data_IF_471552624748
#
_entry.id   IF_471552624748
#
_cell.length_a   1.000
_cell.length_b   1.000
_cell.length_c   1.000
_cell.angle_alpha   90.00
_cell.angle_beta   90.00
_cell.angle_gamma   90.00
#
_symmetry.space_group_name_H-M   'P 1'
#
loop_
_entity.id
_entity.type
_entity.pdbx_description
1 polymer ?
#
# COMPACT_ATOMS: atom_id res chain seq x y z
N UNK A 1 13.68 15.40 -26.27
CA UNK A 1 12.92 14.82 -25.65
C UNK A 1 13.67 13.50 -25.34
N UNK A 2 12.92 12.80 -24.44
CA UNK A 2 13.34 11.26 -24.76
C UNK A 2 11.52 10.68 -24.98
N UNK A 3 12.41 9.72 -25.21
CA UNK A 3 11.10 8.70 -26.38
C UNK A 3 11.41 7.24 -26.33
N UNK A 4 11.00 6.74 -25.73
CA UNK A 4 10.97 4.96 -25.86
C UNK A 4 10.05 4.60 -26.28
N UNK A 5 10.47 3.76 -27.39
CA UNK A 5 9.46 2.32 -27.58
C UNK A 5 9.41 1.02 -26.88
N UNK A 6 8.85 0.63 -26.72
CA UNK A 6 8.61 -0.91 -26.08
C UNK A 6 8.03 -1.80 -27.09
N UNK A 7 8.97 -2.58 -27.41
CA UNK A 7 8.19 -3.45 -28.61
C UNK A 7 7.78 -4.93 -28.21
N UNK A 8 6.87 -5.40 -29.48
CA UNK A 8 6.65 -6.68 -29.29
C UNK A 8 5.61 -7.15 -27.80
N UNK A 9 5.10 -6.18 -26.96
CA UNK A 9 4.30 -6.17 -26.20
C UNK A 9 3.33 -6.53 -25.93
N UNK A 10 2.83 -7.61 -24.97
CA UNK A 10 1.22 -8.26 -24.87
C UNK A 10 0.70 -7.09 -23.79
N UNK A 11 -0.63 -6.88 -23.96
CA UNK A 11 -1.01 -5.49 -23.01
C UNK A 11 -2.67 -6.18 -22.86
N UNK A 12 -3.24 -6.10 -21.78
CA UNK A 12 -4.35 -6.60 -21.32
C UNK A 12 -5.70 -6.22 -22.12
N UNK A 13 -6.41 -6.56 -22.35
CA UNK A 13 -7.38 -6.56 -23.58
C UNK A 13 -6.99 -6.20 -24.90
N UNK A 14 -6.09 -6.05 -25.45
CA UNK A 14 -5.35 -5.18 -26.99
C UNK A 14 -4.98 -7.10 -27.16
N UNK A 15 -5.48 -7.58 -28.32
CA UNK A 15 -5.43 -8.50 -28.98
C UNK A 15 -3.76 -8.86 -29.97
N UNK A 16 -3.23 -9.56 -30.14
CA UNK A 16 -1.46 -9.96 -30.29
C UNK A 16 -0.61 -8.75 -29.56
N UNK A 17 0.71 -9.51 -29.90
CA UNK A 17 2.04 -8.27 -29.59
C UNK A 17 1.27 -6.25 -30.28
N UNK A 18 1.36 -5.46 -29.47
CA UNK A 18 1.39 -4.26 -29.65
C UNK A 18 3.03 -3.98 -29.40
N UNK A 19 3.10 -2.52 -30.38
CA UNK A 19 4.39 -1.44 -29.77
C UNK A 19 3.90 -0.37 -28.54
N UNK A 20 4.34 0.20 -28.06
CA UNK A 20 4.48 1.22 -26.91
C UNK A 20 5.20 2.55 -27.54
N UNK A 21 4.74 3.44 -27.50
CA UNK A 21 5.01 4.67 -27.41
C UNK A 21 5.29 5.50 -26.32
N UNK A 22 6.53 6.48 -26.35
CA UNK A 22 5.86 7.37 -24.77
C UNK A 22 7.24 8.00 -25.46
N UNK A 23 6.55 9.45 -25.37
CA UNK A 23 7.44 10.62 -25.48
C UNK A 23 7.46 11.83 -24.07
N UNK A 24 8.09 11.92 -23.47
CA UNK A 24 8.34 12.78 -22.46
C UNK A 24 7.34 11.89 -21.26
N UNK A 25 7.79 10.32 -21.08
CA UNK A 25 7.02 10.25 -20.21
C UNK A 25 5.75 9.85 -19.97
N UNK A 26 5.11 10.13 -21.02
CA UNK A 26 3.61 9.85 -21.18
C UNK A 26 3.42 8.75 -22.72
N UNK A 27 2.42 8.07 -22.49
CA UNK A 27 2.10 6.90 -24.00
C UNK A 27 1.15 7.77 -24.57
N UNK A 28 1.96 8.18 -26.31
CA UNK A 28 1.44 8.67 -27.60
C UNK A 28 0.77 7.72 -28.14
N UNK A 29 1.22 6.70 -28.05
CA UNK A 29 0.49 5.10 -29.40
C UNK A 29 0.88 4.44 -29.22
N UNK A 30 -0.35 3.08 -29.11
CA UNK A 30 -0.38 1.89 -29.50
C UNK A 30 -0.36 1.15 -30.52
N UNK A 31 0.51 0.42 -30.95
CA UNK A 31 0.24 -0.29 -32.13
C UNK A 31 1.39 -0.19 -32.92
N UNK A 32 1.72 -1.30 -34.07
CA UNK A 32 2.89 -1.80 -34.89
C UNK A 32 3.97 -0.76 -35.22
N UNK A 33 5.00 -0.41 -35.15
CA UNK A 33 5.74 0.03 -35.30
C UNK A 33 5.76 0.72 -36.98
N UNK A 34 5.42 1.44 -37.44
CA UNK A 34 5.89 1.98 -38.80
C UNK A 34 6.95 2.94 -38.20
N UNK A 35 8.34 2.87 -39.25
CA UNK A 35 9.64 3.63 -39.15
C UNK A 35 9.55 4.79 -38.38
N UNK A 36 9.72 5.09 -36.86
CA UNK A 36 9.70 6.04 -36.34
C UNK A 36 10.85 5.88 -35.08
N UNK A 37 11.66 7.15 -35.51
CA UNK A 37 13.32 7.00 -34.91
C UNK A 37 12.83 7.81 -33.45
N UNK A 38 13.55 6.68 -32.43
CA UNK A 38 13.33 6.90 -30.77
C UNK A 38 14.66 7.07 -30.17
N UNK A 39 14.65 7.70 -28.70
CA UNK A 39 15.95 7.52 -28.42
C UNK A 39 16.52 6.24 -27.60
N UNK A 40 15.08 5.36 -27.82
CA UNK A 40 15.60 4.29 -27.11
C UNK A 40 14.79 3.27 -27.57
N UNK A 41 14.79 1.97 -27.63
CA UNK A 41 14.27 1.11 -28.15
C UNK A 41 14.16 -0.12 -27.05
N UNK A 42 13.13 -0.89 -26.83
CA UNK A 42 13.31 -2.11 -25.20
C UNK A 42 12.19 -3.01 -26.29
N UNK A 43 12.94 -3.93 -26.11
CA UNK A 43 11.87 -5.05 -26.45
C UNK A 43 11.41 -5.91 -25.64
N UNK A 44 10.21 -6.38 -25.27
CA UNK A 44 9.36 -6.77 -24.42
C UNK A 44 9.45 -8.22 -24.65
N UNK A 45 9.80 -9.00 -25.38
CA UNK A 45 10.20 -10.47 -26.06
C UNK A 45 8.42 -10.85 -25.74
N UNK A 46 7.98 -10.17 -26.19
CA UNK A 46 6.75 -11.01 -25.88
C UNK A 46 5.91 -11.14 -24.20
N UNK A 47 6.63 -10.41 -23.82
CA UNK A 47 6.10 -10.15 -22.09
C UNK A 47 4.82 -9.53 -22.08
N UNK A 48 4.28 -9.72 -20.64
CA UNK A 48 3.34 -8.53 -20.57
C UNK A 48 3.54 -7.74 -20.07
N UNK A 49 2.71 -6.95 -20.49
CA UNK A 49 3.08 -5.35 -19.77
C UNK A 49 1.79 -4.40 -19.24
N UNK A 50 2.22 -4.32 -17.60
CA UNK A 50 1.32 -3.48 -16.91
C UNK A 50 1.27 -2.77 -15.99
N UNK A 51 0.68 -1.87 -15.75
CA UNK A 51 0.74 -0.55 -14.75
C UNK A 51 1.82 -0.96 -13.82
N UNK A 52 2.80 0.03 -13.36
CA UNK A 52 3.63 0.10 -12.34
C UNK A 52 2.49 -0.51 -11.15
N UNK A 53 3.32 -1.44 -10.24
CA UNK A 53 2.66 -1.71 -9.10
C UNK A 53 2.93 -0.32 -8.13
N UNK A 54 1.60 -0.40 -7.08
CA UNK A 54 1.44 0.61 -5.86
C UNK A 54 1.49 -0.11 -4.62
N UNK A 55 2.72 0.08 -3.94
CA UNK A 55 2.10 0.03 -2.53
C UNK A 55 1.59 1.16 -1.61
N UNK A 56 0.28 0.57 -1.49
CA UNK A 56 -0.88 1.18 -1.19
C UNK A 56 -0.44 1.55 0.80
N UNK A 57 -0.22 1.09 1.63
CA UNK A 57 -0.16 0.82 2.57
C UNK A 57 1.23 -0.18 3.04
N UNK A 58 2.75 0.50 3.31
CA UNK A 58 3.85 0.20 3.88
C UNK A 58 4.29 0.63 5.13
N UNK A 59 5.45 -0.14 6.14
CA UNK A 59 6.14 0.67 7.15
C UNK A 59 7.43 0.54 6.83
N UNK A 60 8.53 1.59 6.08
CA UNK A 60 9.26 1.46 5.80
C UNK A 60 10.37 1.49 7.02
N UNK A 61 10.15 2.90 8.04
CA UNK A 61 10.43 3.29 9.22
C UNK A 61 10.78 1.99 10.44
N UNK A 62 9.68 0.91 10.04
CA UNK A 62 10.20 -0.46 10.83
C UNK A 62 10.48 -2.02 10.47
N UNK A 63 11.01 -1.32 8.55
CA UNK A 63 11.39 -2.51 8.10
C UNK A 63 12.73 -3.09 8.12
N UNK A 64 13.21 -4.28 8.20
CA UNK A 64 14.23 -5.05 8.61
C UNK A 64 14.76 -5.32 10.23
N UNK A 65 14.08 -5.01 11.02
CA UNK A 65 14.15 -5.13 12.26
C UNK A 65 14.58 -6.54 12.65
N UNK A 66 14.10 -7.76 11.79
CA UNK A 66 14.89 -8.70 12.19
C UNK A 66 16.07 -9.46 11.87
N UNK A 67 16.97 -8.27 11.44
CA UNK A 67 18.15 -8.34 11.61
C UNK A 67 19.15 -8.10 13.32
N UNK A 68 18.04 -7.47 13.55
CA UNK A 68 18.33 -6.60 15.02
C UNK A 68 18.19 -7.15 16.12
N UNK A 69 16.63 -8.28 16.21
CA UNK A 69 15.98 -9.71 17.23
C UNK A 69 15.44 -10.49 16.33
N UNK A 70 15.07 -11.32 17.58
CA UNK A 70 14.79 -12.73 16.37
C UNK A 70 13.03 -12.76 17.42
N UNK A 71 12.37 -13.18 16.54
CA UNK A 71 11.21 -14.25 17.39
C UNK A 71 10.88 -15.36 18.04
N UNK A 72 10.77 -14.69 19.29
CA UNK A 72 11.03 -16.34 20.22
C UNK A 72 9.27 -17.25 20.27
N UNK A 73 8.44 -15.85 20.76
CA UNK A 73 6.70 -16.32 20.66
C UNK A 73 6.60 -16.17 19.43
N UNK A 74 6.62 -15.28 18.62
CA UNK A 74 6.01 -14.76 17.56
C UNK A 74 4.47 -13.95 18.11
N UNK A 75 4.49 -13.66 19.08
CA UNK A 75 3.06 -12.92 19.41
C UNK A 75 3.25 -11.39 19.14
N UNK A 76 1.45 -10.78 18.98
CA UNK A 76 1.44 -9.43 19.18
C UNK A 76 2.40 -8.78 19.95
N UNK A 77 2.08 -9.37 21.57
CA UNK A 77 2.36 -8.53 22.64
C UNK A 77 4.33 -8.24 22.81
N UNK A 78 4.67 -9.79 22.20
CA UNK A 78 6.68 -9.98 22.18
C UNK A 78 6.41 -8.68 20.86
N UNK A 79 5.97 -8.63 19.82
CA UNK A 79 6.61 -8.06 18.62
C UNK A 79 6.51 -6.21 18.90
N UNK A 80 4.84 -6.07 19.85
CA UNK A 80 4.81 -4.83 20.59
C UNK A 80 5.96 -4.34 21.33
N UNK A 81 6.48 -5.07 22.15
CA UNK A 81 7.61 -4.65 23.27
C UNK A 81 9.08 -4.62 22.66
N UNK A 82 9.16 -6.12 21.65
CA UNK A 82 10.79 -5.52 21.32
C UNK A 82 10.86 -4.74 20.17
N UNK A 83 9.74 -4.56 19.46
CA UNK A 83 9.86 -3.09 18.59
C UNK A 83 10.01 -1.75 19.46
N UNK A 84 9.52 -1.71 20.60
CA UNK A 84 9.61 -0.51 21.27
C UNK A 84 10.91 -0.41 21.73
N UNK A 85 11.28 -1.69 22.13
CA UNK A 85 13.20 -1.51 22.88
C UNK A 85 13.98 -1.46 21.62
N UNK A 86 13.81 -1.68 20.73
CA UNK A 86 14.61 -1.19 19.25
C UNK A 86 14.49 0.29 19.19
N UNK A 87 13.28 0.83 18.91
CA UNK A 87 12.81 1.98 18.43
C UNK A 87 13.36 2.67 19.32
N UNK A 88 13.87 2.81 20.87
CA UNK A 88 14.76 3.83 21.31
C UNK A 88 15.94 3.72 21.29
N UNK A 89 16.53 2.39 20.05
CA UNK A 89 17.90 2.79 19.69
C UNK A 89 17.92 3.53 18.00
N UNK A 90 17.22 3.78 17.53
CA UNK A 90 17.19 4.46 16.32
C UNK A 90 17.73 5.65 15.47
N UNK A 91 18.10 5.56 14.87
CA UNK A 91 19.39 6.74 14.72
C UNK A 91 18.46 7.23 12.92
N UNK A 92 18.33 8.40 12.58
CA UNK A 92 17.71 8.70 11.22
C UNK A 92 18.90 7.90 9.90
N UNK A 93 20.19 7.75 10.34
CA UNK A 93 20.86 6.87 9.23
C UNK A 93 20.27 5.60 9.50
N UNK A 94 20.42 4.51 10.39
CA UNK A 94 19.79 3.35 10.63
C UNK A 94 18.33 3.04 9.96
N UNK A 95 17.58 4.23 10.24
CA UNK A 95 16.15 3.95 9.77
C UNK A 95 16.54 4.60 8.39
N UNK A 96 17.02 5.49 7.32
CA UNK A 96 17.46 5.37 6.25
C UNK A 96 17.73 3.71 5.49
N UNK A 97 19.16 3.66 6.40
CA UNK A 97 19.39 2.65 5.60
C UNK A 97 18.83 1.56 5.36
N UNK A 98 17.59 1.35 6.13
CA UNK A 98 16.72 -0.31 6.39
C UNK A 98 15.57 0.55 5.30
N UNK A 99 14.87 1.60 5.33
CA UNK A 99 14.08 1.87 4.46
C UNK A 99 14.48 2.26 2.82
N UNK A 100 15.51 2.56 2.72
CA UNK A 100 16.30 3.00 1.27
C UNK A 100 16.74 1.19 0.50
N UNK A 101 16.76 0.14 1.64
CA UNK A 101 16.87 -1.40 1.24
C UNK A 101 15.55 -1.67 0.88
N UNK A 102 14.09 -1.50 1.61
CA UNK A 102 13.20 -1.77 1.03
C UNK A 102 12.75 -1.47 -0.57
N UNK A 103 12.89 -0.20 -0.80
CA UNK A 103 12.44 0.91 -1.63
C UNK A 103 13.79 0.82 -3.09
N UNK A 104 14.86 0.17 -2.56
CA UNK A 104 15.47 -0.54 -3.94
C UNK A 104 14.89 -2.32 -4.51
N UNK A 105 14.38 -2.86 -3.47
CA UNK A 105 13.87 -4.26 -4.10
C UNK A 105 12.39 -3.42 -4.47
N UNK A 106 11.47 -2.63 -3.78
CA UNK A 106 10.57 -2.22 -4.38
C UNK A 106 10.40 -2.20 -6.03
N UNK A 107 11.73 -1.12 -6.08
CA UNK A 107 11.47 -0.57 -7.74
C UNK A 107 12.11 -1.81 -8.52
N UNK A 108 12.70 -2.95 -8.08
CA UNK A 108 13.14 -3.78 -8.64
C UNK A 108 11.94 -5.08 -8.71
N UNK A 109 10.67 -4.95 -8.00
CA UNK A 109 9.91 -6.23 -8.21
C UNK A 109 8.58 -5.42 -9.37
N UNK A 110 8.82 -3.88 -9.32
CA UNK A 110 7.85 -2.98 -10.26
C UNK A 110 7.01 -1.87 -9.58
N UNK A 111 7.47 -1.83 -8.66
CA UNK A 111 6.61 -0.69 -7.87
C UNK A 111 7.08 0.68 -8.45
N UNK A 112 6.31 1.27 -8.37
CA UNK A 112 6.50 2.82 -9.13
C UNK A 112 5.89 4.01 -7.93
N UNK A 113 5.12 3.78 -7.19
CA UNK A 113 4.71 4.76 -6.22
C UNK A 113 4.54 3.81 -4.88
N UNK A 114 4.47 4.23 -3.76
CA UNK A 114 4.10 3.88 -2.48
C UNK A 114 3.75 4.80 -1.24
N UNK A 115 3.07 4.12 -0.22
CA UNK A 115 2.34 5.27 0.70
C UNK A 115 3.52 4.59 1.70
N UNK A 116 4.28 5.08 2.42
CA UNK A 116 4.64 4.87 4.04
C UNK A 116 4.13 5.32 5.22
N UNK A 117 3.98 4.55 5.90
CA UNK A 117 3.17 4.97 7.66
C UNK A 117 4.74 5.16 8.34
N UNK A 118 4.54 6.21 8.90
CA UNK A 118 6.01 6.78 9.87
C UNK A 118 5.47 7.37 11.02
N UNK A 119 5.78 6.20 12.05
CA UNK A 119 5.74 6.85 13.28
C UNK A 119 6.32 7.73 14.07
N UNK A 120 5.67 8.78 14.79
CA UNK A 120 6.01 9.92 15.48
C UNK A 120 5.30 9.83 17.01
N UNK A 121 6.36 10.19 17.71
CA UNK A 121 6.11 9.28 18.82
C UNK A 121 7.38 10.22 20.18
N UNK A 122 6.64 9.95 21.68
CA UNK A 122 7.54 10.45 22.50
C UNK A 122 9.12 10.15 22.47
N UNK A 123 9.30 8.72 22.35
CA UNK A 123 10.54 8.34 22.24
C UNK A 123 11.54 8.39 21.12
N UNK A 124 11.44 8.60 19.89
CA UNK A 124 11.58 8.72 18.71
C UNK A 124 11.73 9.86 18.02
N UNK A 125 10.49 11.24 18.73
CA UNK A 125 10.72 11.86 18.21
C UNK A 125 10.23 12.09 16.74
N UNK A 126 11.04 12.99 16.13
CA UNK A 126 10.82 13.33 14.50
C UNK A 126 12.22 12.42 14.13
N UNK A 127 12.40 11.45 14.71
CA UNK A 127 13.62 10.52 14.27
C UNK A 127 13.47 9.87 12.46
N UNK A 128 11.93 9.02 12.50
CA UNK A 128 11.59 8.13 11.12
C UNK A 128 11.38 9.18 10.06
N UNK A 129 10.48 10.69 10.23
CA UNK A 129 10.38 11.44 9.10
C UNK A 129 11.81 12.13 9.05
N UNK A 130 12.38 12.29 9.69
CA UNK A 130 13.48 13.09 9.00
C UNK A 130 14.30 11.82 7.99
N UNK A 131 14.40 10.71 8.66
CA UNK A 131 15.00 9.76 7.29
C UNK A 131 14.23 9.51 6.24
N UNK A 132 12.62 9.25 6.26
CA UNK A 132 11.77 9.23 5.26
C UNK A 132 11.28 10.56 4.07
N UNK A 133 11.86 11.69 4.69
CA UNK A 133 11.69 12.85 3.83
C UNK A 133 13.16 12.74 2.86
N UNK A 134 14.37 12.28 3.59
CA UNK A 134 15.80 12.08 2.87
C UNK A 134 15.55 10.84 2.33
N UNK A 135 14.87 9.61 2.23
CA UNK A 135 14.38 8.50 1.40
C UNK A 135 13.32 9.22 0.22
N UNK A 136 12.50 9.81 1.00
CA UNK A 136 12.04 10.63 -0.41
C UNK A 136 12.41 11.20 -1.59
N UNK A 137 13.07 12.02 -0.95
CA UNK A 137 14.19 13.15 -1.44
C UNK A 137 15.10 12.52 -2.65
N UNK A 138 15.84 11.37 -2.17
CA UNK A 138 17.11 10.71 -2.82
C UNK A 138 16.52 9.91 -3.65
N UNK A 139 15.42 8.94 -3.62
CA UNK A 139 14.64 8.01 -4.99
C UNK A 139 13.45 8.63 -5.71
N UNK A 140 13.13 10.16 -5.52
CA UNK A 140 12.13 10.81 -6.19
C UNK A 140 12.21 11.00 -7.78
N UNK A 141 13.42 10.01 -8.22
CA UNK A 141 13.27 9.93 -10.02
C UNK A 141 13.62 8.45 -10.16
N UNK A 142 13.22 7.55 -9.20
CA UNK A 142 12.79 6.25 -9.68
C UNK A 142 11.52 5.49 -8.91
N UNK A 143 11.22 6.44 -7.67
CA UNK A 143 9.74 5.86 -7.49
C UNK A 143 9.06 7.35 -6.55
N UNK A 144 7.66 7.17 -6.50
CA UNK A 144 6.73 8.09 -5.97
C UNK A 144 7.17 7.36 -4.35
N UNK A 145 7.06 8.51 -3.92
CA UNK A 145 7.47 8.15 -2.28
C UNK A 145 5.87 9.06 -1.40
N UNK A 146 4.96 8.64 -0.87
CA UNK A 146 3.80 9.59 -0.03
C UNK A 146 4.11 8.87 1.08
N UNK A 147 4.35 10.55 2.23
CA UNK A 147 4.90 9.99 3.96
C UNK A 147 3.40 9.98 4.78
N UNK A 148 2.92 9.08 5.43
CA UNK A 148 1.73 9.61 5.97
C UNK A 148 2.36 9.10 7.58
N UNK A 149 2.11 10.56 8.05
CA UNK A 149 2.24 10.82 9.45
C UNK A 149 1.43 9.83 10.83
N UNK A 150 2.47 8.91 11.33
CA UNK A 150 1.54 7.59 12.15
C UNK A 150 1.57 7.87 13.28
N UNK A 151 0.45 7.81 13.82
CA UNK A 151 0.31 7.35 15.27
C UNK A 151 0.70 6.04 15.92
N UNK A 152 1.11 5.45 16.46
CA UNK A 152 0.78 4.21 16.77
C UNK A 152 0.40 3.46 18.30
N UNK A 153 0.85 5.29 19.15
CA UNK A 153 0.33 5.35 20.48
C UNK A 153 -0.64 5.74 20.84
N UNK A 154 -1.23 5.88 22.16
CA UNK A 154 -2.47 6.63 22.23
C UNK A 154 -2.43 8.10 22.11
N UNK A 155 -2.98 8.92 21.36
CA UNK A 155 -3.20 10.33 21.17
C UNK A 155 -4.10 11.18 22.14
N UNK A 156 -4.84 10.70 23.02
CA UNK A 156 -6.43 10.88 23.77
C UNK A 156 -5.67 11.42 24.88
N UNK A 157 -5.43 12.05 26.12
CA UNK A 157 -5.96 12.36 27.53
C UNK A 157 -5.83 13.41 27.37
N UNK A 158 -5.96 14.11 28.81
CA UNK A 158 -5.26 15.48 29.39
C UNK A 158 -4.27 15.60 29.60
N UNK A 159 -3.95 14.36 29.92
CA UNK A 159 -2.20 14.31 30.26
C UNK A 159 -1.31 14.61 29.48
N UNK A 160 -0.05 14.46 30.11
CA UNK A 160 1.13 15.14 29.44
C UNK A 160 1.29 14.06 27.62
N UNK A 161 1.51 12.85 28.43
CA UNK A 161 1.47 11.82 27.60
C UNK A 161 0.57 12.50 26.24
N UNK A 162 -0.76 12.45 26.25
CA UNK A 162 -1.79 12.57 25.03
C UNK A 162 -1.47 14.05 24.76
N UNK A 163 -0.87 15.31 25.63
CA UNK A 163 -0.48 16.34 25.24
C UNK A 163 0.69 16.52 23.96
N UNK A 164 1.43 15.67 24.49
CA UNK A 164 3.14 15.36 23.72
C UNK A 164 2.83 15.11 22.59
N UNK A 165 1.60 13.79 22.51
CA UNK A 165 1.83 12.72 21.20
C UNK A 165 1.09 14.00 20.39
N UNK A 166 0.22 14.50 20.27
CA UNK A 166 -0.42 15.41 19.33
C UNK A 166 0.67 16.92 19.07
N UNK A 167 0.75 16.86 20.31
CA UNK A 167 2.35 18.56 19.45
C UNK A 167 3.19 17.83 18.82
N UNK A 168 3.68 16.76 18.54
CA UNK A 168 4.35 15.87 18.51
C UNK A 168 3.63 15.47 16.58
N UNK A 169 2.65 15.43 16.84
CA UNK A 169 2.12 15.29 15.02
C UNK A 169 2.19 16.18 14.94
N UNK A 170 1.18 17.12 15.16
CA UNK A 170 1.54 19.11 14.41
C UNK A 170 3.35 19.07 14.20
N UNK A 171 3.72 19.03 15.05
CA UNK A 171 5.74 19.76 14.88
C UNK A 171 5.44 18.85 13.54
N UNK A 172 5.39 17.50 13.30
CA UNK A 172 5.81 17.07 11.92
C UNK A 172 5.35 16.80 11.18
N UNK A 173 3.70 17.64 10.71
CA UNK A 173 3.02 18.56 10.12
C UNK A 173 4.08 19.75 9.20
N UNK A 174 4.47 20.50 10.18
CA UNK A 174 4.52 21.40 10.44
C UNK A 174 5.41 21.84 9.60
N UNK A 175 6.81 20.97 10.16
CA UNK A 175 8.27 20.65 9.86
C UNK A 175 8.41 20.05 8.55
N UNK A 176 7.89 19.31 8.11
CA UNK A 176 7.34 18.05 7.27
C UNK A 176 6.33 18.43 5.92
N UNK A 177 5.54 19.25 6.11
CA UNK A 177 4.23 19.28 5.27
C UNK A 177 4.42 19.21 3.75
N UNK A 178 5.62 19.45 3.15
CA UNK A 178 5.86 19.83 2.05
C UNK A 178 6.68 18.33 1.55
N UNK A 179 6.69 17.26 2.24
CA UNK A 179 6.78 16.21 2.49
C UNK A 179 6.03 14.96 2.68
N UNK A 180 5.15 15.50 3.67
CA UNK A 180 3.79 14.99 4.25
C UNK A 180 2.72 15.38 3.27
N UNK A 181 2.10 13.62 2.95
CA UNK A 181 0.63 13.52 2.56
C UNK A 181 -0.65 12.71 2.51
N UNK A 182 -0.45 12.77 3.77
CA UNK A 182 -1.46 11.64 5.09
C UNK A 182 -0.86 12.01 6.26
N UNK A 183 -1.66 12.15 6.85
CA UNK A 183 -1.83 11.78 8.47
C UNK A 183 -2.83 10.52 8.99
N UNK A 184 -2.21 9.67 9.91
CA UNK A 184 -3.02 8.76 10.41
C UNK A 184 -2.87 8.18 11.71
N UNK A 185 -3.49 6.89 12.55
CA UNK A 185 -3.21 6.38 13.85
C UNK A 185 -3.92 5.03 13.92
N UNK A 186 -3.59 4.78 14.68
CA UNK A 186 -4.60 3.39 15.17
C UNK A 186 -5.74 3.50 16.56
N UNK A 187 -7.15 3.70 16.27
CA UNK A 187 -7.99 4.09 17.41
C UNK A 187 -8.03 2.96 18.82
N UNK A 188 -7.97 1.77 18.26
CA UNK A 188 -7.67 1.09 18.80
C UNK A 188 -6.43 0.39 20.25
N UNK A 189 -5.69 1.92 20.08
CA UNK A 189 -4.71 1.84 21.11
C UNK A 189 -5.05 2.45 22.01
N UNK A 190 -6.44 3.15 22.06
CA UNK A 190 -7.22 3.62 23.06
C UNK A 190 -7.60 2.97 24.17
N UNK A 191 -8.16 3.51 25.61
CA UNK A 191 -8.25 2.78 26.49
C UNK A 191 -9.57 2.66 26.58
N UNK A 192 -10.21 3.31 25.94
CA UNK A 192 -11.74 3.41 25.88
C UNK A 192 -12.58 3.64 24.12
N UNK A 193 -13.78 2.96 24.39
CA UNK A 193 -14.59 3.78 22.81
C UNK A 193 -14.52 4.87 22.84
N UNK A 194 -14.75 5.77 23.99
CA UNK A 194 -14.73 7.38 23.69
C UNK A 194 -13.53 7.66 23.66
N UNK A 195 -12.49 7.30 23.93
CA UNK A 195 -10.59 7.63 23.37
C UNK A 195 -10.39 7.34 22.34
N UNK A 196 -11.46 6.32 21.60
CA UNK A 196 -11.04 5.93 20.24
C UNK A 196 -11.86 6.66 19.13
N UNK A 197 -12.99 7.43 19.34
CA UNK A 197 -13.45 8.02 18.84
C UNK A 197 -13.05 10.04 19.00
N UNK A 198 -12.65 9.77 19.85
CA UNK A 198 -11.85 10.99 19.90
C UNK A 198 -10.52 11.44 19.33
N UNK A 199 -9.66 9.99 19.44
CA UNK A 199 -8.78 9.95 18.44
C UNK A 199 -9.46 10.31 16.90
N UNK A 200 -9.61 9.47 16.26
CA UNK A 200 -10.30 9.98 15.21
C UNK A 200 -10.85 11.08 14.62
N UNK A 201 -11.62 12.07 15.42
CA UNK A 201 -11.88 13.43 15.42
C UNK A 201 -10.29 13.82 15.88
N UNK A 202 -9.11 13.86 16.50
CA UNK A 202 -8.36 14.65 16.20
C UNK A 202 -7.40 14.50 15.10
N UNK A 203 -7.42 13.02 14.46
CA UNK A 203 -6.97 13.09 13.24
C UNK A 203 -7.21 13.64 12.10
N UNK A 204 -8.84 13.45 11.84
CA UNK A 204 -9.82 14.29 10.96
C UNK A 204 -9.31 15.62 11.25
N UNK A 205 -9.04 16.26 12.69
CA UNK A 205 -9.43 17.55 12.38
C UNK A 205 -7.69 17.96 12.23
N UNK A 206 -6.59 17.51 12.33
CA UNK A 206 -5.78 17.86 11.54
C UNK A 206 -5.18 17.72 10.13
N UNK A 207 -5.99 16.74 9.53
CA UNK A 207 -6.02 16.10 8.19
C UNK A 207 -6.64 17.10 7.45
N UNK A 208 -7.65 17.82 8.07
CA UNK A 208 -8.29 19.23 7.70
C UNK A 208 -7.72 20.57 7.95
N UNK A 209 -7.14 20.41 8.76
CA UNK A 209 -5.97 22.02 8.99
C UNK A 209 -4.72 21.69 8.02
N UNK A 210 -4.48 20.61 7.69
CA UNK A 210 -3.28 20.76 6.73
C UNK A 210 -3.78 20.06 5.17
N UNK A 211 -4.74 19.83 5.45
CA UNK A 211 -5.39 19.68 3.68
C UNK A 211 -4.42 18.12 3.24
N UNK A 212 -4.37 17.05 4.08
CA UNK A 212 -3.49 16.14 3.43
C UNK A 212 -4.39 14.42 3.48
N UNK A 213 -4.30 13.79 2.69
CA UNK A 213 -5.58 12.68 2.83
C UNK A 213 -5.33 11.72 4.23
N UNK A 214 -5.94 10.75 4.86
CA UNK A 214 -6.29 10.40 5.87
C UNK A 214 -6.07 9.14 6.00
N UNK A 215 -5.62 8.51 6.62
CA UNK A 215 -4.98 6.50 6.48
C UNK A 215 -4.95 6.15 8.08
N UNK A 216 -6.41 5.60 7.83
CA UNK A 216 -6.03 4.84 9.85
C UNK A 216 -6.22 3.44 9.40
N UNK A 217 -5.14 2.50 10.85
CA UNK A 217 -5.23 1.63 10.99
C UNK A 217 -6.33 1.14 11.84
N UNK A 218 -7.73 0.51 11.36
CA UNK A 218 -8.87 0.05 11.45
C UNK A 218 -9.24 -0.60 11.51
N UNK A 219 -10.03 -1.72 12.26
CA UNK A 219 -10.78 -2.63 12.24
C UNK A 219 -9.81 -4.17 12.13
N UNK A 220 -9.13 -3.46 13.65
CA UNK A 220 -7.70 -5.07 13.83
C UNK A 220 -7.84 -5.72 14.78
N UNK A 221 -9.31 -6.28 14.82
CA UNK A 221 -10.47 -7.41 15.60
C UNK A 221 -11.01 -8.26 14.54
N UNK A 222 -11.30 -9.46 15.49
CA UNK A 222 -12.30 -10.59 15.08
C UNK A 222 -13.73 -10.59 16.02
N UNK A 223 -13.35 -10.16 16.87
CA UNK A 223 -14.33 -10.05 18.06
C UNK A 223 -15.38 -9.47 17.81
N UNK A 224 -17.13 -9.84 17.91
CA UNK A 224 -18.10 -9.50 17.77
C UNK A 224 -18.09 -7.93 18.69
N UNK A 225 -18.94 -7.40 18.61
CA UNK A 225 -19.32 -5.90 19.46
C UNK A 225 -18.21 -5.11 19.67
N UNK A 226 -16.91 -5.46 19.35
CA UNK A 226 -15.99 -4.18 19.05
C UNK A 226 -16.62 -2.84 17.69
N UNK A 227 -16.94 -2.06 18.12
CA UNK A 227 -17.42 -0.74 17.24
C UNK A 227 -16.42 -0.66 16.07
N UNK A 228 -17.09 -0.45 14.66
CA UNK A 228 -16.47 -0.57 13.42
C UNK A 228 -15.59 1.17 13.35
N UNK A 229 -16.20 2.16 14.07
CA UNK A 229 -16.21 3.31 14.01
C UNK A 229 -16.36 4.64 12.42
N UNK A 230 -16.86 3.06 11.23
CA UNK A 230 -17.15 3.57 10.34
C UNK A 230 -17.90 5.41 10.70
N UNK A 231 -19.22 5.39 11.00
CA UNK A 231 -20.01 5.79 11.38
C UNK A 231 -19.42 7.27 12.06
N UNK A 232 -18.44 7.22 12.59
CA UNK A 232 -18.06 8.35 13.52
C UNK A 232 -16.85 9.25 12.20
N UNK A 233 -16.39 8.33 11.44
CA UNK A 233 -15.66 9.25 10.26
C UNK A 233 -16.57 9.76 9.49
N UNK A 234 -17.68 9.07 8.91
CA UNK A 234 -18.57 9.55 7.94
C UNK A 234 -20.03 10.70 8.02
N UNK A 235 -19.60 10.14 9.77
CA UNK A 235 -20.64 11.87 10.38
C UNK A 235 -19.62 12.89 10.34
N UNK A 236 -18.26 13.07 10.86
CA UNK A 236 -17.54 13.82 11.06
C UNK A 236 -17.31 14.59 10.00
N UNK A 237 -17.05 13.80 8.78
CA UNK A 237 -16.47 14.46 7.60
C UNK A 237 -17.77 15.31 6.78
N UNK A 238 -19.16 14.34 7.19
CA UNK A 238 -20.37 15.68 6.41
C UNK A 238 -20.54 16.50 7.29
N UNK A 239 -19.88 17.16 8.11
CA UNK A 239 -20.34 18.28 8.73
C UNK A 239 -20.04 19.61 8.09
N UNK A 240 -20.53 20.76 8.64
CA UNK A 240 -20.26 21.75 7.67
C UNK A 240 -18.92 22.32 7.69
N UNK A 241 -18.11 22.10 9.01
CA UNK A 241 -16.88 22.98 9.39
C UNK A 241 -15.69 21.80 8.16
N UNK A 242 -16.28 20.81 7.41
CA UNK A 242 -15.00 20.37 7.10
C UNK A 242 -15.55 20.35 5.16
N UNK A 243 -16.26 21.59 5.13
CA UNK A 243 -16.35 21.87 3.76
C UNK A 243 -15.05 22.69 2.59
N UNK A 244 -14.21 22.68 3.64
CA UNK A 244 -13.39 23.69 2.95
C UNK A 244 -12.18 22.21 2.26
N UNK A 245 -11.97 21.01 3.26
CA UNK A 245 -11.55 19.81 2.65
C UNK A 245 -12.27 19.37 1.66
N UNK A 246 -13.76 19.38 1.83
CA UNK A 246 -14.32 18.49 0.93
C UNK A 246 -13.95 19.22 -1.07
N UNK A 247 -13.38 20.54 -0.75
CA UNK A 247 -12.63 21.18 -2.06
C UNK A 247 -11.96 20.99 -2.74
N UNK A 248 -10.99 19.98 -2.37
CA UNK A 248 -9.84 19.31 -2.59
C UNK A 248 -9.92 17.49 -2.79
N UNK A 249 -9.48 17.49 -3.96
CA UNK A 249 -9.39 15.98 -3.73
C UNK A 249 -8.62 15.33 -2.78
N UNK A 250 -9.39 14.32 -2.00
CA UNK A 250 -9.03 13.95 -0.74
C UNK A 250 -9.07 12.24 -0.88
N UNK A 251 -8.30 11.53 -0.40
CA UNK A 251 -8.90 9.88 -0.04
C UNK A 251 -8.73 9.96 1.83
N UNK A 252 -9.36 8.55 1.86
CA UNK A 252 -9.24 8.07 3.34
C UNK A 252 -9.09 6.53 3.18
N UNK A 253 -8.00 6.31 3.51
CA UNK A 253 -7.57 4.91 3.28
C UNK A 253 -8.19 4.22 4.80
N UNK A 254 -8.02 3.01 5.00
CA UNK A 254 -8.75 2.17 6.22
C UNK A 254 -8.06 1.22 5.92
N UNK A 255 -6.64 0.79 7.03
CA UNK A 255 -5.71 -0.42 7.02
C UNK A 255 -6.61 -1.67 7.48
N UNK A 256 -6.33 -2.42 7.18
CA UNK A 256 -6.95 -3.81 8.06
C UNK A 256 -8.11 -4.62 7.10
N UNK A 257 -9.34 -3.73 8.03
CA UNK A 257 -10.45 -3.66 8.26
C UNK A 257 -10.78 -5.07 8.38
N UNK A 258 -9.79 -5.94 9.10
CA UNK A 258 -10.04 -7.91 8.93
C UNK A 258 -11.75 -8.46 9.89
N UNK A 259 -12.08 -7.19 10.36
CA UNK A 259 -13.24 -7.28 11.52
C UNK A 259 -14.60 -7.85 9.99
N UNK A 260 -14.49 -7.28 8.80
CA UNK A 260 -15.38 -7.05 7.44
C UNK A 260 -15.62 -8.56 7.11
N UNK A 261 -14.71 -9.51 7.46
CA UNK A 261 -14.60 -11.19 7.90
C UNK A 261 -15.19 -11.55 8.19
N UNK A 262 -16.03 -10.93 9.30
CA UNK A 262 -16.66 -12.38 10.21
C UNK A 262 -17.98 -11.61 10.31
N UNK A 263 -18.64 -10.70 9.50
CA UNK A 263 -19.65 -9.79 9.49
C UNK A 263 -20.74 -11.17 8.52
N UNK A 264 -22.00 -10.53 8.61
CA UNK A 264 -23.01 -11.30 7.97
C UNK A 264 -23.29 -10.63 6.61
N UNK A 265 -23.62 -11.38 5.45
CA UNK A 265 -23.76 -10.52 4.01
C UNK A 265 -24.32 -9.40 4.10
N UNK A 266 -25.24 -8.82 4.80
CA UNK A 266 -26.44 -7.78 4.91
C UNK A 266 -25.54 -6.94 5.86
N UNK A 267 -24.91 -7.24 7.02
CA UNK A 267 -24.43 -6.56 7.77
C UNK A 267 -23.02 -5.91 6.90
N UNK A 268 -22.15 -6.70 6.08
CA UNK A 268 -21.02 -6.13 5.19
C UNK A 268 -21.89 -5.45 4.18
N UNK A 269 -22.69 -4.99 3.48
CA UNK A 269 -23.89 -4.19 2.45
C UNK A 269 -23.77 -3.26 3.53
N UNK A 270 -24.71 -3.08 4.48
CA UNK A 270 -24.83 -2.22 5.41
C UNK A 270 -23.28 -1.14 5.36
N UNK A 271 -22.19 -1.60 6.18
CA UNK A 271 -21.36 -0.99 5.77
C UNK A 271 -20.30 -0.64 4.90
N UNK A 272 -20.86 -1.06 3.44
CA UNK A 272 -20.37 -0.89 2.42
C UNK A 272 -20.91 -0.15 1.70
N UNK A 273 -22.54 0.35 2.13
CA UNK A 273 -23.29 1.56 2.20
C UNK A 273 -22.94 3.15 2.46
N UNK A 274 -22.88 2.77 3.92
CA UNK A 274 -21.80 3.67 4.82
C UNK A 274 -20.65 4.46 4.33
N UNK A 275 -19.67 3.47 3.55
CA UNK A 275 -18.55 4.08 3.29
C UNK A 275 -18.69 5.12 1.85
N UNK A 276 -19.91 4.34 0.88
CA UNK A 276 -20.31 4.88 -0.09
C UNK A 276 -21.22 6.03 0.10
N UNK A 277 -21.04 6.58 1.42
CA UNK A 277 -22.51 8.14 1.30
C UNK A 277 -21.29 9.06 1.88
N UNK A 278 -20.07 8.70 1.74
CA UNK A 278 -18.84 9.50 2.67
C UNK A 278 -19.08 10.82 1.08
N UNK A 279 -18.46 12.07 1.72
CA UNK A 279 -18.78 13.21 0.57
C UNK A 279 -16.90 13.11 0.00
N UNK A 280 -15.71 11.77 1.53
CA UNK A 280 -14.74 11.82 0.66
C UNK A 280 -14.62 10.55 0.70
N UNK A 281 -13.56 10.04 -0.56
CA UNK A 281 -13.69 8.25 -1.17
C UNK A 281 -12.97 7.40 0.06
N UNK A 282 -13.70 6.60 0.70
CA UNK A 282 -13.23 5.56 1.56
C UNK A 282 -12.34 4.27 0.55
N UNK A 283 -11.35 4.09 1.22
CA UNK A 283 -10.72 2.63 0.73
C UNK A 283 -10.81 2.06 1.96
N UNK A 284 -10.77 0.68 1.62
CA UNK A 284 -10.11 -0.53 2.30
C UNK A 284 -8.88 -1.16 1.99
N UNK A 285 -7.91 -1.47 2.82
CA UNK A 285 -6.68 -1.64 2.19
C UNK A 285 -6.49 -2.63 3.14
N UNK A 286 -6.30 -3.95 2.35
CA UNK A 286 -6.35 -5.29 2.98
C UNK A 286 -4.80 -5.74 3.05
N UNK A 287 -4.13 -6.25 4.36
CA UNK A 287 -3.18 -6.33 4.84
C UNK A 287 -2.71 -8.29 5.33
N UNK A 288 -2.89 -8.80 4.65
CA UNK A 288 -3.35 -10.69 4.86
C UNK A 288 -2.03 -10.74 5.42
N UNK A 289 -1.17 -10.48 5.19
CA UNK A 289 -0.10 -11.36 5.34
C UNK A 289 0.35 -11.13 6.82
N UNK A 290 0.29 -9.63 7.11
CA UNK A 290 0.18 -9.25 8.91
C UNK A 290 -1.16 -10.17 9.43
N UNK A 291 -2.26 -9.88 9.08
CA UNK A 291 -3.27 -10.42 9.63
C UNK A 291 -3.27 -11.65 9.50
N UNK A 292 -2.87 -12.57 8.75
CA UNK A 292 -2.79 -14.30 8.92
C UNK A 292 -2.40 -14.40 10.35
N UNK A 293 -1.11 -13.44 10.08
CA UNK A 293 0.29 -13.78 11.23
C UNK A 293 -0.57 -13.71 12.35
N UNK A 294 -1.04 -12.73 12.55
CA UNK A 294 -1.55 -12.09 13.94
C UNK A 294 -2.59 -12.67 14.57
N UNK A 295 -3.71 -12.65 13.32
CA UNK A 295 -4.77 -13.06 14.31
C UNK A 295 -5.29 -14.70 14.17
N UNK A 296 -6.53 -15.08 14.80
CA UNK A 296 -6.77 -16.30 15.11
C UNK A 296 -6.31 -16.83 15.88
N UNK A 297 -5.55 -16.13 16.59
CA UNK A 297 -4.61 -17.16 17.81
C UNK A 297 -5.61 -17.77 19.04
N UNK A 298 -6.54 -16.98 19.16
CA UNK A 298 -7.78 -17.43 20.23
C UNK A 298 -8.79 -17.95 19.79
N UNK A 299 -8.90 -18.82 18.49
CA UNK A 299 -9.93 -19.21 17.86
C UNK A 299 -9.68 -20.71 17.89
N UNK A 300 -10.29 -21.38 18.53
CA UNK A 300 -10.59 -23.38 18.58
C UNK A 300 -9.96 -23.85 17.50
N UNK A 301 -9.71 -24.46 17.19
CA UNK A 301 -8.26 -25.21 16.33
C UNK A 301 -9.33 -25.75 15.08
N UNK A 302 -10.77 -26.05 15.01
CA UNK A 302 -11.29 -26.40 14.06
C UNK A 302 -11.76 -25.25 13.63
N UNK A 303 -11.67 -23.97 13.94
CA UNK A 303 -12.75 -22.59 13.52
C UNK A 303 -11.73 -21.56 13.71
N UNK A 304 -10.06 -21.82 13.11
CA UNK A 304 -9.42 -21.00 13.11
C UNK A 304 -10.07 -19.76 11.71
N UNK A 305 -10.04 -18.38 12.08
CA UNK A 305 -10.71 -17.71 11.18
C UNK A 305 -9.22 -17.70 10.38
N UNK A 306 -9.15 -16.59 9.30
CA UNK A 306 -8.07 -15.82 8.22
C UNK A 306 -8.02 -14.75 8.60
N UNK A 307 -9.11 -13.98 9.07
CA UNK A 307 -9.05 -12.43 9.45
C UNK A 307 -8.62 -11.42 8.56
N UNK A 308 -9.20 -11.51 7.29
CA UNK A 308 -8.12 -10.90 6.00
C UNK A 308 -9.64 -10.16 5.68
N UNK A 309 -9.47 -8.82 5.78
CA UNK A 309 -10.79 -8.17 4.73
C UNK A 309 -11.34 -8.93 3.38
N UNK A 310 -12.40 -9.51 3.34
CA UNK A 310 -13.18 -9.85 2.12
C UNK A 310 -13.54 -9.33 0.39
N UNK A 311 -11.81 -8.71 0.32
CA UNK A 311 -12.27 -7.47 -0.92
C UNK A 311 -12.62 -7.90 -2.42
N UNK A 312 -13.20 -9.23 -2.61
CA UNK A 312 -14.18 -9.44 -3.61
C UNK A 312 -15.27 -8.69 -3.28
N UNK A 313 -15.99 -9.17 -2.69
CA UNK A 313 -17.54 -8.56 -1.60
C UNK A 313 -17.35 -7.48 -1.87
N UNK A 314 -16.29 -6.84 -1.26
CA UNK A 314 -16.52 -5.21 -0.25
C UNK A 314 -16.45 -4.33 -2.22
N UNK A 315 -16.06 -4.91 -2.88
CA UNK A 315 -15.05 -4.52 -4.88
C UNK A 315 -16.78 -4.66 -5.02
N UNK A 316 -17.48 -5.53 -5.04
CA UNK A 316 -19.05 -6.07 -5.48
C UNK A 316 -20.16 -4.84 -4.89
N UNK A 317 -19.98 -4.43 -4.05
CA UNK A 317 -20.54 -3.65 -3.26
C UNK A 317 -20.22 -1.74 -3.87
N UNK A 318 -19.40 -1.90 -4.34
CA UNK A 318 -18.74 -0.54 -5.22
C UNK A 318 -17.63 0.28 -4.25
N UNK A 319 -17.29 -0.46 -3.35
CA UNK A 319 -16.10 0.97 -2.84
C UNK A 319 -14.90 0.24 -3.06
N UNK A 320 -14.19 1.07 -3.12
CA UNK A 320 -12.67 0.56 -3.65
C UNK A 320 -11.72 -0.16 -2.55
N UNK A 321 -11.05 -0.70 -2.78
CA UNK A 321 -10.23 -1.92 -2.28
C UNK A 321 -8.75 -2.02 -2.77
N UNK A 322 -7.59 -2.25 -2.24
CA UNK A 322 -6.26 -2.63 -2.13
C UNK A 322 -5.95 -3.37 -1.45
N UNK A 323 -4.77 -4.21 -1.68
CA UNK A 323 -3.98 -5.07 -0.88
C UNK A 323 -3.06 -4.85 -0.87
N UNK A 324 -2.23 -4.92 0.00
CA UNK A 324 -0.49 -4.73 0.17
C UNK A 324 -0.06 -5.41 0.92
N UNK A 325 1.47 -5.20 1.38
CA UNK A 325 2.09 -6.57 2.14
C UNK A 325 2.54 -5.92 3.80
N UNK A 326 2.05 -4.79 3.94
CA UNK A 326 1.92 -3.94 5.38
C UNK A 326 3.56 -3.47 6.14
N UNK A 327 4.10 -4.96 6.61
CA UNK A 327 5.38 -4.88 7.25
C UNK A 327 6.45 -5.74 6.32
N UNK A 328 7.74 -5.33 6.39
CA UNK A 328 8.82 -6.17 5.82
C UNK A 328 9.97 -6.61 6.64
N UNK A 329 9.90 -7.40 6.81
CA UNK A 329 10.91 -8.21 7.89
C UNK A 329 11.15 -7.86 9.39
N UNK A 330 10.22 -7.52 9.84
CA UNK A 330 9.94 -6.94 11.29
C UNK A 330 8.79 -8.07 12.00
N UNK A 331 8.86 -7.82 13.35
CA UNK A 331 7.86 -8.64 14.20
C UNK A 331 6.24 -9.30 14.23
N UNK A 332 6.11 -8.17 13.82
CA UNK A 332 4.63 -7.89 13.12
C UNK A 332 4.39 -8.98 11.45
N UNK A 333 5.57 -8.96 11.13
CA UNK A 333 5.17 -9.71 9.93
C UNK A 333 6.86 -10.35 9.37
N UNK A 334 7.22 -11.47 10.13
CA UNK A 334 8.19 -12.14 9.86
C UNK A 334 8.53 -12.85 8.42
N UNK A 335 7.86 -12.84 7.63
CA UNK A 335 8.01 -13.64 6.20
C UNK A 335 7.24 -12.29 5.26
N UNK A 336 7.35 -13.02 3.91
CA UNK A 336 6.91 -12.12 2.87
C UNK A 336 8.39 -11.44 1.84
N UNK A 337 9.32 -11.59 2.70
CA UNK A 337 10.30 -11.43 1.76
C UNK A 337 10.53 -9.79 1.81
N UNK A 338 11.24 -9.46 0.85
CA UNK A 338 11.50 -7.64 0.28
C UNK A 338 10.01 -7.11 0.18
N UNK A 339 8.48 -7.94 0.51
CA UNK A 339 7.37 -7.21 -0.01
C UNK A 339 6.63 -7.25 -1.64
N UNK A 340 7.45 -8.23 -2.17
CA UNK A 340 6.86 -8.32 -3.96
C UNK A 340 4.93 -8.81 -3.49
N UNK A 341 4.93 -7.36 -4.75
CA UNK A 341 2.99 -7.27 -4.82
C UNK A 341 2.96 -8.48 -5.71
N UNK A 342 3.62 -8.82 -6.78
CA UNK A 342 3.30 -10.53 -6.70
C UNK A 342 2.99 -11.46 -6.56
N UNK A 343 4.05 -11.75 -5.24
CA UNK A 343 4.19 -12.95 -4.59
C UNK A 343 2.66 -12.63 -3.17
N UNK A 344 2.28 -11.88 -3.18
CA UNK A 344 1.21 -11.25 -2.29
C UNK A 344 -0.19 -11.31 -3.37
N UNK A 345 -0.36 -11.58 -4.64
CA UNK A 345 -1.43 -11.28 -5.37
C UNK A 345 -1.82 -13.10 -5.76
N UNK A 346 -0.63 -13.68 -5.79
CA UNK A 346 -0.83 -15.30 -5.97
C UNK A 346 -1.49 -15.86 -4.22
N UNK A 347 -0.71 -15.31 -3.25
CA UNK A 347 -0.69 -15.58 -2.07
C UNK A 347 -2.07 -15.74 -1.42
N UNK A 348 -2.31 -14.77 -1.33
CA UNK A 348 -3.47 -13.45 -0.41
C UNK A 348 -4.64 -13.61 -1.93
N UNK A 349 -4.61 -13.46 -3.13
CA UNK A 349 -5.32 -12.91 -4.06
C UNK A 349 -6.51 -14.37 -4.57
N UNK A 350 -5.42 -15.23 -4.85
CA UNK A 350 -5.89 -16.47 -4.95
C UNK A 350 -6.16 -17.58 -4.37
N UNK A 351 -5.17 -17.69 -3.31
CA UNK A 351 -5.20 -18.88 -2.57
C UNK A 351 -6.24 -18.55 -0.69
N UNK A 352 -6.00 -16.67 -0.08
CA UNK A 352 -6.79 -16.83 0.82
C UNK A 352 -8.16 -16.13 0.47
N UNK A 353 -8.32 -15.47 -0.68
CA UNK A 353 -9.56 -14.93 -1.13
C UNK A 353 -10.30 -15.60 -2.12
N UNK A 354 -9.32 -17.33 -2.49
CA UNK A 354 -10.40 -18.07 -2.87
C UNK A 354 -10.71 -17.31 -4.75
N UNK A 355 -9.68 -16.69 -5.04
CA UNK A 355 -9.83 -15.90 -6.45
C UNK A 355 -9.29 -16.44 -7.50
N UNK A 356 -9.60 -18.05 -8.15
CA UNK A 356 -9.41 -18.70 -8.77
C UNK A 356 -9.57 -18.54 -10.19
N UNK A 357 -9.82 -17.48 -10.45
CA UNK A 357 -11.22 -17.05 -11.77
C UNK A 357 -10.05 -16.48 -12.61
N UNK A 358 -10.20 -16.30 -13.81
CA UNK A 358 -9.59 -14.98 -14.95
C UNK A 358 -9.70 -13.79 -14.42
N UNK A 359 -11.40 -13.73 -14.34
CA UNK A 359 -11.81 -12.20 -13.52
C UNK A 359 -11.70 -11.76 -12.20
N UNK A 360 -11.21 -13.18 -11.25
CA UNK A 360 -10.54 -12.89 -10.05
C UNK A 360 -8.80 -11.88 -10.69
N UNK A 361 -8.53 -12.83 -11.77
CA UNK A 361 -6.82 -12.40 -11.65
C UNK A 361 -7.06 -10.72 -12.04
N UNK A 362 -8.03 -10.71 -12.85
CA UNK A 362 -7.78 -8.79 -13.54
C UNK A 362 -8.00 -8.33 -12.33
N UNK A 363 -9.64 -8.59 -10.93
CA UNK A 363 -9.63 -7.96 -9.58
C UNK A 363 -8.50 -7.92 -9.29
N UNK A 364 -7.88 -9.06 -9.00
CA UNK A 364 -6.15 -9.42 -8.28
C UNK A 364 -5.08 -7.93 -8.41
N UNK A 365 -4.82 -8.12 -9.94
CA UNK A 365 -4.14 -7.16 -10.42
C UNK A 365 -4.32 -5.93 -10.19
N UNK A 366 -5.80 -4.99 -10.31
CA UNK A 366 -6.25 -4.04 -9.89
C UNK A 366 -6.04 -3.39 -8.44
N UNK A 367 -5.74 -4.33 -7.45
CA UNK A 367 -5.69 -4.40 -6.02
C UNK A 367 -4.83 -4.34 -5.99
N UNK A 368 -3.30 -4.30 -6.88
CA UNK A 368 -1.96 -4.01 -6.47
C UNK A 368 -1.51 -3.03 -6.98
N UNK A 369 -2.48 -2.69 -8.31
CA UNK A 369 -2.04 -1.41 -9.17
C UNK A 369 -2.75 -0.16 -9.43
N UNK A 370 -3.86 -0.35 -10.31
CA UNK A 370 -5.35 0.44 -10.48
C UNK A 370 -5.71 1.41 -9.01
N UNK A 371 -6.24 0.08 -8.00
CA UNK A 371 -6.92 0.72 -6.86
C UNK A 371 -6.20 0.82 -6.08
N UNK A 372 -4.98 0.54 -5.56
CA UNK A 372 -3.97 1.00 -4.83
C UNK A 372 -3.70 2.17 -4.62
N UNK A 373 -3.54 3.09 -6.80
CA UNK A 373 -3.18 3.65 -6.86
C UNK A 373 -4.04 4.94 -6.47
N UNK A 374 -5.47 4.61 -6.07
CA UNK A 374 -6.49 4.99 -6.12
C UNK A 374 -6.62 5.53 -4.84
N UNK A 375 -6.40 4.39 -3.61
CA UNK A 375 -6.25 4.32 -2.27
C UNK A 375 -5.06 5.27 -1.70
N UNK A 376 -4.17 5.77 -2.36
CA UNK A 376 -3.56 6.82 -2.29
C UNK A 376 -3.43 7.71 -2.40
N UNK A 377 -4.18 8.11 -3.70
CA UNK A 377 -4.83 9.60 -4.48
C UNK A 377 -3.93 9.73 -5.38
N UNK A 378 -3.46 9.01 -6.07
CA UNK A 378 -2.47 9.22 -7.13
C UNK A 378 -3.25 9.85 -8.34
N UNK A 379 -2.91 10.28 -9.40
CA UNK A 379 -3.55 11.07 -10.59
C UNK A 379 -3.70 10.12 -11.57
N UNK A 380 -5.43 10.06 -12.11
CA UNK A 380 -5.62 9.20 -12.68
C UNK A 380 -4.87 8.40 -13.96
N UNK A 381 -4.06 9.27 -14.33
CA UNK A 381 -2.59 9.13 -15.75
C UNK A 381 -2.21 7.73 -14.95
N UNK A 382 -1.70 7.80 -14.12
CA UNK A 382 -0.69 6.58 -12.92
C UNK A 382 -1.87 5.42 -12.90
N UNK A 383 -3.30 5.29 -13.60
CA UNK A 383 -4.09 4.37 -13.68
C UNK A 383 -3.99 3.57 -14.85
N UNK A 384 -4.68 2.05 -14.76
CA UNK A 384 -5.02 1.45 -15.91
C UNK A 384 -6.53 2.69 -17.00
N UNK A 385 -6.13 1.99 -17.84
CA UNK A 385 -5.91 1.40 -18.72
C UNK A 385 -4.38 1.61 -19.07
N UNK A 386 -3.99 0.86 -19.66
CA UNK A 386 -2.69 1.54 -20.53
C UNK A 386 -3.16 1.85 -21.89
N UNK A 387 -2.91 3.59 -21.96
CA UNK A 387 -3.58 4.05 -23.41
C UNK A 387 -2.74 5.29 -23.46
N UNK A 388 -3.00 5.78 -24.86
CA UNK A 388 -2.49 7.30 -25.17
C UNK A 388 -2.86 8.51 -24.08
N UNK A 389 -1.89 9.28 -23.40
CA UNK A 389 -2.18 10.23 -22.41
C UNK A 389 -2.03 9.94 -20.89
N UNK A 390 -1.90 8.14 -21.05
CA UNK A 390 -1.31 7.64 -19.64
C UNK A 390 0.22 7.88 -18.97
N UNK A 391 0.49 8.08 -18.17
CA UNK A 391 1.79 7.94 -17.76
C UNK A 391 3.05 6.88 -17.92
N UNK A 392 3.98 6.62 -18.62
CA UNK A 392 4.38 5.58 -18.70
C UNK A 392 5.40 5.32 -17.24
N UNK A 393 4.54 4.45 -16.21
CA UNK A 393 5.03 3.92 -15.08
C UNK A 393 3.99 2.49 -15.74
N UNK A 394 5.41 1.69 -15.58
CA UNK A 394 4.65 0.35 -16.29
C UNK A 394 6.19 -0.76 -15.99
N UNK A 395 5.57 -1.95 -15.84
CA UNK A 395 6.29 -3.30 -15.92
C UNK A 395 6.10 -4.62 -16.94
N UNK A 396 7.16 -4.70 -17.24
CA UNK A 396 7.13 -5.64 -18.50
C UNK A 396 7.55 -7.26 -17.34
N UNK A 397 6.79 -7.65 -17.84
CA UNK A 397 6.85 -9.37 -17.24
C UNK A 397 7.18 -10.32 -18.31
N UNK A 398 8.66 -10.77 -18.09
CA UNK A 398 9.03 -11.56 -19.44
C UNK A 398 8.50 -12.97 -19.79
N UNK A 399 8.47 -13.48 -18.57
CA UNK A 399 8.19 -14.77 -18.95
C UNK A 399 6.36 -14.96 -19.06
N UNK A 400 6.08 -13.96 -19.42
CA UNK A 400 4.36 -14.61 -19.41
C UNK A 400 3.80 -13.33 -20.44
N UNK A 401 2.75 -13.68 -20.89
CA UNK A 401 1.47 -12.95 -21.76
C UNK A 401 0.45 -12.71 -21.04
N UNK A 402 0.03 -13.90 -20.19
CA UNK A 402 -1.38 -13.95 -19.72
C UNK A 402 -1.41 -13.45 -18.41
N UNK A 403 -2.63 -12.40 -17.90
CA UNK A 403 -2.72 -11.99 -16.55
C UNK A 403 -2.67 -13.22 -15.42
N UNK A 404 -3.67 -14.09 -15.95
CA UNK A 404 -3.79 -15.14 -14.42
C UNK A 404 -2.46 -16.17 -14.48
N UNK A 405 -1.73 -15.83 -15.51
CA UNK A 405 -0.38 -16.88 -15.39
C UNK A 405 0.82 -16.01 -14.71
N UNK A 406 0.73 -14.42 -14.75
CA UNK A 406 1.40 -13.26 -13.83
C UNK A 406 1.04 -13.40 -12.20
N UNK A 407 0.17 -13.63 -12.11
CA UNK A 407 -0.74 -14.15 -10.54
C UNK A 407 -0.49 -15.75 -9.93
N UNK A 408 -0.72 -16.57 -11.00
CA UNK A 408 -0.54 -17.59 -10.40
C UNK A 408 0.86 -18.38 -10.26
N UNK A 409 1.49 -17.46 -11.21
CA UNK A 409 3.21 -18.30 -11.15
C UNK A 409 3.90 -16.89 -10.83
N UNK A 410 4.03 -16.09 -10.33
CA UNK A 410 5.20 -14.65 -10.81
C UNK A 410 6.04 -14.78 -11.79
N UNK A 411 6.58 -14.07 -12.74
CA UNK A 411 7.88 -14.09 -13.41
C UNK A 411 8.96 -13.36 -12.05
N UNK A 412 9.86 -13.94 -12.31
CA UNK A 412 10.92 -13.64 -11.50
C UNK A 412 11.88 -12.12 -12.74
N UNK A 413 11.90 -12.53 -14.16
CA UNK A 413 12.50 -11.40 -14.87
C UNK A 413 11.33 -10.18 -14.89
N UNK A 414 11.59 -9.03 -15.02
CA UNK A 414 11.18 -7.97 -14.66
C UNK A 414 11.58 -6.87 -15.33
N UNK A 415 11.24 -5.59 -15.53
CA UNK A 415 11.52 -4.34 -16.18
C UNK A 415 10.51 -3.44 -15.66
N UNK A 416 10.90 -2.67 -15.10
CA UNK A 416 10.32 -1.23 -14.47
C UNK A 416 10.18 -0.02 -14.99
N UNK A 417 9.54 0.51 -15.49
CA UNK A 417 9.53 2.11 -16.29
C UNK A 417 9.07 2.97 -15.54
N UNK A 418 9.81 3.70 -15.42
CA UNK A 418 8.77 4.96 -13.94
C UNK A 418 9.14 6.56 -15.28
N UNK A 419 8.38 7.09 -15.85
CA UNK A 419 8.11 8.15 -16.15
C UNK A 419 8.61 8.14 -17.88
N UNK A 420 8.57 6.78 -18.04
CA UNK A 420 9.01 6.67 -19.69
C UNK A 420 10.78 5.91 -19.70
N UNK A 421 11.12 5.73 -18.61
CA UNK A 421 12.63 5.65 -18.50
C UNK A 421 12.87 4.79 -17.27
N UNK A 422 13.65 3.45 -18.26
CA UNK A 422 13.76 2.04 -17.61
C UNK A 422 14.60 2.28 -16.15
N UNK A 423 13.75 1.72 -14.34
CA UNK A 423 14.71 2.10 -13.46
C UNK A 423 15.39 0.78 -12.68
N UNK A 424 14.43 -0.16 -13.62
CA UNK A 424 14.99 -1.68 -12.77
C UNK A 424 15.27 -2.66 -14.14
N UNK A 425 16.05 -3.41 -14.08
CA UNK A 425 15.96 -4.90 -14.82
C UNK A 425 16.78 -5.65 -13.90
N UNK A 426 15.40 -7.03 -14.09
CA UNK A 426 15.91 -8.63 -13.35
C UNK A 426 15.94 -9.56 -14.19
N UNK A 427 16.61 -9.71 -14.88
CA UNK A 427 17.50 -11.16 -15.59
C UNK A 427 17.30 -12.48 -14.79
N UNK A 428 16.97 -13.52 -15.29
CA UNK A 428 17.10 -14.93 -14.60
C UNK A 428 18.07 -15.86 -15.26
N UNK A 429 19.11 -16.74 -14.78
CA UNK A 429 19.35 -17.24 -15.67
C UNK A 429 20.09 -18.92 -14.85
N UNK A 430 18.88 -19.78 -14.86
CA UNK A 430 18.83 -21.06 -14.83
C UNK A 430 19.41 -22.30 -15.85
N UNK A 431 19.91 -23.21 -15.24
CA UNK A 431 20.30 -24.25 -15.41
C UNK A 431 20.13 -25.86 -14.93
N UNK A 432 19.53 -26.63 -15.21
CA UNK A 432 18.86 -27.75 -15.24
C UNK A 432 20.36 -28.94 -15.54
N UNK A 433 20.68 -29.14 -14.96
CA UNK A 433 22.31 -30.54 -15.25
C UNK A 433 21.49 -31.18 -14.88
N UNK A 434 21.02 -32.69 -15.90
CA UNK A 434 20.67 -34.02 -15.56
C UNK A 434 21.86 -34.42 -15.82
N UNK A 435 22.25 -35.34 -14.71
CA UNK A 435 23.31 -36.69 -14.75
C UNK A 435 22.63 -37.59 -15.50
N UNK A 436 23.64 -38.15 -16.76
CA UNK A 436 23.64 -39.39 -17.05
C UNK A 436 23.28 -40.59 -16.44
#
# INVERSE_FOLDING_TARGET
MSTLLIKNAHVHNISGEVDIYIENGVITKLGRASEIEVTQVLDAEGGLVVPGFVHSHVHLDKAYLLDQCCAETGRFEEALKKTGELKRQFTEEDVYRRAKRVVEHSIQFGITALRTHVEVDTMIGLTAIKAMSRVQQDFKKWIDIQISVFAQEAICGDDLEGTTMRALLCKAMNQFGDSVHCIGSAPYVERSSEMAIANINIVLDIARHYQTDIDFHLGYHLEDGTPSYLDVIVEKIQQDTFEDYRKTPHTIALGHMAYLSTLSEEKLKEECQLMRQSPVPITIISLPLSDIYMMGRKDELGNKMRGTAPLFDIAAQGVNVSMDVNNVQNLFQPYGGAGDPLQLAGFAGIGLLHGGSQRHAEQIMDFITTRAAKAINLPKAMQLPIEPGRYADLVILHDTTHLYDAIANPPVPRTTIKHGRVVSRTQLTATVAWST
#
